data_IF_251200546588
#
_entry.id   IF_251200546588
#
_cell.length_a   1.000
_cell.length_b   1.000
_cell.length_c   1.000
_cell.angle_alpha   90.00
_cell.angle_beta   90.00
_cell.angle_gamma   90.00
#
_symmetry.space_group_name_H-M   'P 1'
#
loop_
_entity.id
_entity.type
_entity.pdbx_description
1 polymer ?
#
# COMPACT_ATOMS: atom_id res chain seq x y z
N UNK A 1 -3.36 -6.47 17.28
CA UNK A 1 -4.02 -5.64 15.60
C UNK A 1 -4.22 -4.26 16.83
N UNK A 2 -2.90 -3.76 16.61
CA UNK A 2 -3.39 -2.15 16.70
C UNK A 2 -4.20 -1.42 15.98
N UNK A 3 -5.32 -1.08 16.84
CA UNK A 3 -6.38 -0.10 15.79
C UNK A 3 -5.80 1.40 15.24
N UNK A 4 -5.60 1.57 14.30
CA UNK A 4 -5.42 2.81 13.50
C UNK A 4 -6.17 3.75 13.85
N UNK A 5 -6.45 4.38 15.01
CA UNK A 5 -7.03 5.58 15.14
C UNK A 5 -7.19 6.62 14.18
N UNK A 6 -8.02 7.55 13.92
CA UNK A 6 -8.68 8.30 12.94
C UNK A 6 -7.46 9.71 13.05
N UNK A 7 -6.79 9.97 14.49
CA UNK A 7 -5.65 11.13 14.41
C UNK A 7 -4.60 10.33 13.81
N UNK A 8 -4.45 9.37 13.32
CA UNK A 8 -3.29 8.50 12.67
C UNK A 8 -3.17 8.37 11.35
N UNK A 9 -4.01 9.31 10.50
CA UNK A 9 -4.34 9.54 9.26
C UNK A 9 -3.65 10.94 8.99
N UNK A 10 -3.18 11.45 7.55
CA UNK A 10 -3.22 12.91 7.21
C UNK A 10 -4.68 13.11 6.69
N UNK A 11 -4.67 14.70 7.65
CA UNK A 11 -6.06 15.48 7.19
C UNK A 11 -5.90 15.70 6.36
N UNK A 12 -7.28 15.38 5.02
CA UNK A 12 -7.56 16.01 4.17
C UNK A 12 -8.18 17.27 3.91
N UNK A 13 -7.76 18.04 3.21
CA UNK A 13 -7.83 19.87 2.94
C UNK A 13 -9.72 19.07 1.84
N UNK A 14 -10.71 19.50 2.17
CA UNK A 14 -11.51 19.28 1.27
C UNK A 14 -12.18 20.45 1.14
N UNK A 15 -12.59 20.58 -0.72
CA UNK A 15 -13.30 22.12 -1.25
C UNK A 15 -14.16 21.32 -2.19
N UNK A 16 -15.27 21.62 -2.22
CA UNK A 16 -16.20 21.33 -3.11
C UNK A 16 -16.22 20.18 -3.58
N UNK A 17 -16.00 18.82 -2.89
CA UNK A 17 -15.72 17.04 -3.59
C UNK A 17 -14.34 16.77 -4.06
N UNK A 18 -13.27 17.96 -4.14
CA UNK A 18 -12.08 18.03 -3.84
C UNK A 18 -11.35 17.64 -2.65
N UNK A 19 -10.20 16.46 -2.49
CA UNK A 19 -9.56 16.37 -1.31
C UNK A 19 -8.32 16.43 -1.82
N UNK A 20 -7.67 17.12 -0.91
CA UNK A 20 -6.52 16.58 -1.56
C UNK A 20 -5.24 16.45 0.31
N UNK A 21 -4.25 15.55 0.41
CA UNK A 21 -3.33 15.73 1.34
C UNK A 21 -1.84 15.93 0.57
N UNK A 22 -1.52 17.30 1.48
CA UNK A 22 -0.37 18.14 0.91
C UNK A 22 1.15 17.13 1.39
N UNK A 23 0.95 17.19 2.81
CA UNK A 23 1.90 16.80 3.96
C UNK A 23 1.32 15.37 5.00
N UNK A 24 1.93 14.51 4.50
CA UNK A 24 1.73 13.26 5.62
C UNK A 24 3.44 12.47 5.77
N UNK A 25 3.39 12.38 7.27
CA UNK A 25 4.41 11.85 7.70
C UNK A 25 4.57 10.26 7.45
N UNK A 26 5.74 9.58 8.07
CA UNK A 26 4.95 8.27 7.88
C UNK A 26 4.27 8.31 9.18
N UNK A 27 2.78 7.62 8.50
CA UNK A 27 2.53 7.69 9.97
C UNK A 27 1.83 5.97 9.94
N UNK A 28 2.37 5.15 9.60
CA UNK A 28 2.38 3.29 10.00
C UNK A 28 3.22 2.71 9.40
N UNK A 29 3.64 1.86 10.21
CA UNK A 29 4.24 0.39 9.81
C UNK A 29 3.83 -0.54 9.97
N UNK A 30 3.71 -1.46 8.54
CA UNK A 30 2.74 -3.01 8.97
C UNK A 30 4.07 -3.69 8.20
N UNK A 31 4.28 -4.92 8.17
CA UNK A 31 4.91 -6.05 8.02
C UNK A 31 6.08 -5.89 7.20
N UNK A 32 7.16 -4.98 7.62
CA UNK A 32 8.08 -4.42 7.18
C UNK A 32 8.15 -2.90 6.35
N UNK A 33 7.00 -2.33 6.14
CA UNK A 33 6.86 -1.54 4.97
C UNK A 33 6.20 -0.51 5.88
N UNK A 34 7.03 1.17 5.41
CA UNK A 34 6.79 1.92 6.15
C UNK A 34 5.69 2.75 4.70
N UNK A 35 4.31 3.23 5.29
CA UNK A 35 3.39 3.65 4.68
C UNK A 35 3.30 5.77 5.07
N UNK A 36 3.57 6.04 4.33
CA UNK A 36 3.10 7.56 4.30
C UNK A 36 1.58 7.91 3.41
N UNK A 37 0.71 8.08 4.32
CA UNK A 37 -0.48 8.08 4.22
C UNK A 37 -1.22 9.23 2.82
N UNK A 38 -1.66 8.74 2.50
CA UNK A 38 -2.64 9.43 0.95
C UNK A 38 -4.08 9.69 1.64
N UNK A 39 -5.24 9.58 0.79
CA UNK A 39 -6.57 8.83 0.72
C UNK A 39 -6.75 7.76 0.56
N UNK A 40 -7.93 7.71 1.86
CA UNK A 40 -8.68 6.55 2.13
C UNK A 40 -10.17 6.84 2.69
N UNK A 41 -11.09 5.65 2.96
CA UNK A 41 -12.43 6.25 3.62
C UNK A 41 -12.03 6.76 5.24
N UNK A 42 -10.82 6.52 5.38
CA UNK A 42 -10.63 7.09 6.74
C UNK A 42 -10.93 8.35 6.77
N UNK A 43 -9.83 9.23 5.51
CA UNK A 43 -9.84 10.60 5.63
C UNK A 43 -10.87 11.35 4.09
N UNK A 44 -11.36 10.83 3.49
CA UNK A 44 -12.31 11.08 2.35
C UNK A 44 -13.55 10.27 2.43
N UNK A 45 -14.74 10.21 1.25
CA UNK A 45 -15.98 9.74 1.14
C UNK A 45 -15.59 8.34 0.17
N UNK A 46 -14.26 7.90 0.28
CA UNK A 46 -13.77 6.56 -0.34
C UNK A 46 -14.28 5.47 0.17
N UNK A 47 -15.03 4.64 -0.43
CA UNK A 47 -15.31 3.09 -0.02
C UNK A 47 -14.48 2.28 -0.34
N UNK A 48 -14.16 1.83 -1.43
CA UNK A 48 -13.36 0.49 -1.92
C UNK A 48 -12.12 1.01 -2.34
N UNK A 49 -11.38 2.19 -2.46
CA UNK A 49 -10.59 3.07 -2.50
C UNK A 49 -9.50 3.44 -1.70
N UNK A 50 -8.09 3.13 -1.66
CA UNK A 50 -6.74 3.64 -1.02
C UNK A 50 -6.09 4.01 -1.83
N UNK A 51 -4.79 5.03 -1.88
CA UNK A 51 -3.72 5.11 -2.09
C UNK A 51 -2.98 5.70 -1.12
N UNK A 52 -1.85 5.08 -1.10
CA UNK A 52 -0.71 5.69 -0.29
C UNK A 52 0.72 5.81 -0.57
N UNK A 53 1.72 6.41 -0.20
CA UNK A 53 3.34 5.92 -0.30
C UNK A 53 3.60 4.62 0.33
N UNK A 54 3.85 2.95 -0.34
CA UNK A 54 4.54 2.54 0.56
C UNK A 54 6.15 2.50 0.36
N UNK A 55 7.05 2.62 1.51
CA UNK A 55 8.49 2.38 1.38
C UNK A 55 8.93 1.15 1.91
N UNK A 56 9.73 0.31 1.59
CA UNK A 56 10.66 -0.80 1.74
C UNK A 56 11.86 -0.24 1.63
N UNK A 57 12.66 -0.34 2.71
CA UNK A 57 14.04 -0.63 2.24
C UNK A 57 14.82 -1.10 2.20
N UNK A 58 15.79 -1.33 1.37
CA UNK A 58 16.58 -2.39 0.63
C UNK A 58 16.78 -3.33 1.63
N UNK A 59 16.99 -4.76 0.87
CA UNK A 59 16.51 -6.18 1.45
C UNK A 59 15.45 -6.72 2.43
N UNK A 60 14.72 -5.45 3.15
CA UNK A 60 13.06 -5.71 3.14
C UNK A 60 11.98 -6.51 2.40
N UNK A 61 11.91 -7.22 3.46
CA UNK A 61 11.04 -8.03 2.40
C UNK A 61 9.32 -8.25 3.83
N UNK A 62 8.33 -8.21 3.14
CA UNK A 62 7.10 -8.32 3.73
C UNK A 62 7.11 -9.86 4.15
N UNK A 63 6.35 -10.33 5.56
CA UNK A 63 5.98 -11.86 5.58
C UNK A 63 5.23 -12.30 4.49
N UNK A 64 5.11 -13.00 4.02
CA UNK A 64 3.76 -13.93 2.92
C UNK A 64 2.44 -13.76 3.81
N UNK A 65 1.53 -13.26 2.64
CA UNK A 65 0.18 -12.84 2.81
C UNK A 65 -0.23 -12.69 2.01
N UNK A 66 -2.16 -12.76 1.91
CA UNK A 66 -3.28 -12.36 1.23
C UNK A 66 -3.84 -10.99 1.54
N UNK A 67 -5.10 -10.57 0.53
CA UNK A 67 -6.06 -9.76 0.80
C UNK A 67 -7.04 -10.69 0.41
N UNK A 68 -7.65 -10.43 1.33
CA UNK A 68 -8.57 -10.94 1.33
C UNK A 68 -10.06 -9.62 1.22
N UNK A 69 -10.96 -9.39 -0.07
CA UNK A 69 -11.82 -9.23 -0.32
C UNK A 69 -11.89 -8.01 -0.68
N UNK A 70 -10.30 -7.91 -1.66
CA UNK A 70 -9.82 -6.48 -2.34
C UNK A 70 -8.74 -6.92 -3.29
N UNK A 71 -8.27 -6.46 -4.34
CA UNK A 71 -7.58 -5.96 -5.52
C UNK A 71 -6.22 -4.95 -4.51
N UNK A 72 -5.02 -5.44 -5.02
CA UNK A 72 -3.63 -4.24 -4.97
C UNK A 72 -3.48 -3.55 -6.21
N UNK A 73 -3.49 -2.53 -6.65
CA UNK A 73 -2.65 -1.76 -7.62
C UNK A 73 -1.65 -1.05 -7.37
N UNK A 74 -0.20 -1.49 -7.43
CA UNK A 74 0.98 -0.57 -7.19
C UNK A 74 2.09 0.37 -8.18
N UNK A 75 2.41 1.19 -8.10
CA UNK A 75 3.07 1.98 -9.24
C UNK A 75 4.60 2.16 -8.64
N UNK A 76 5.47 1.35 -9.20
CA UNK A 76 7.05 1.49 -8.63
C UNK A 76 7.69 2.99 -8.89
N UNK A 77 7.30 3.98 -8.05
CA UNK A 77 8.00 5.07 -8.25
C UNK A 77 9.53 4.99 -8.31
N UNK A 78 10.40 3.95 -7.37
CA UNK A 78 11.47 3.99 -7.41
C UNK A 78 12.37 2.64 -6.80
N UNK A 79 13.52 2.30 -7.64
CA UNK A 79 13.85 1.43 -6.94
C UNK A 79 13.54 0.01 -7.95
N UNK A 80 13.65 -1.12 -7.11
CA UNK A 80 13.21 -2.09 -7.43
C UNK A 80 12.83 -3.56 -6.42
N UNK A 81 11.67 -4.64 -7.30
CA UNK A 81 11.16 -4.95 -5.97
C UNK A 81 10.83 -6.57 -6.58
N UNK A 82 10.91 -7.85 -5.47
CA UNK A 82 10.59 -8.67 -6.32
C UNK A 82 9.63 -9.39 -5.86
N UNK A 83 8.44 -9.92 -6.32
CA UNK A 83 7.27 -10.57 -5.50
C UNK A 83 7.70 -12.06 -5.36
N UNK A 84 7.44 -12.72 -4.47
CA UNK A 84 7.45 -14.46 -4.28
C UNK A 84 6.26 -14.48 -4.51
N UNK A 85 5.44 -15.27 -4.97
CA UNK A 85 4.19 -15.70 -5.36
C UNK A 85 4.06 -16.94 -5.77
N UNK A 86 2.32 -17.56 -5.14
CA UNK A 86 1.99 -18.35 -5.26
C UNK A 86 1.67 -19.52 -4.32
N UNK A 87 0.79 -20.58 -4.04
CA UNK A 87 0.56 -21.18 -2.27
C UNK A 87 1.44 -21.64 -1.78
N UNK A 88 2.88 -21.69 -2.26
CA UNK A 88 4.35 -21.98 -1.77
C UNK A 88 5.18 -20.73 -1.73
N UNK A 89 5.31 -20.21 -2.64
CA UNK A 89 5.78 -18.57 -3.16
C UNK A 89 6.76 -19.11 -4.06
N UNK A 90 6.07 -20.28 -4.87
CA UNK A 90 7.64 -20.91 -5.87
C UNK A 90 7.59 -20.23 -6.62
N UNK A 91 6.64 -19.15 -7.45
CA UNK A 91 7.09 -18.46 -8.58
C UNK A 91 7.82 -17.24 -8.36
N UNK A 92 8.61 -16.26 -8.90
CA UNK A 92 9.18 -14.82 -9.09
C UNK A 92 8.47 -13.92 -9.86
N UNK A 93 8.83 -12.66 -9.81
CA UNK A 93 8.82 -12.02 -10.66
C UNK A 93 9.35 -10.19 -10.07
N UNK A 94 10.42 -9.55 -11.24
CA UNK A 94 10.91 -8.51 -10.63
C UNK A 94 10.43 -7.27 -11.29
N UNK A 95 10.01 -6.63 -10.77
CA UNK A 95 9.70 -4.90 -11.32
C UNK A 95 10.47 -3.97 -10.62
N UNK A 96 10.75 -2.74 -11.62
CA UNK A 96 11.46 -1.81 -11.63
C UNK A 96 10.55 -0.57 -11.69
N UNK A 97 10.72 0.70 -11.37
CA UNK A 97 10.22 2.18 -11.62
C UNK A 97 9.80 2.40 -12.64
N UNK A 98 8.58 2.86 -12.72
CA UNK A 98 7.52 3.10 -14.14
C UNK A 98 6.91 1.80 -14.08
N UNK A 99 6.82 0.64 -13.67
CA UNK A 99 6.16 -0.35 -13.29
C UNK A 99 4.78 -0.16 -12.35
N UNK A 100 3.60 -0.68 -13.94
CA UNK A 100 2.44 -0.88 -13.03
C UNK A 100 2.37 -2.47 -12.94
N UNK A 101 1.78 -2.63 -11.19
CA UNK A 101 1.12 -4.11 -10.98
C UNK A 101 0.07 -4.15 -10.51
N UNK A 102 -0.26 -5.33 -10.58
CA UNK A 102 -2.03 -5.53 -10.56
C UNK A 102 -1.90 -6.85 -9.51
N UNK A 103 -2.34 -6.72 -8.62
CA UNK A 103 -2.21 -7.92 -7.59
C UNK A 103 -4.12 -8.59 -7.30
N UNK A 104 -4.74 -9.57 -7.53
CA UNK A 104 -5.67 -10.22 -7.27
C UNK A 104 -5.86 -10.61 -5.98
N UNK A 105 -7.24 -10.76 -5.16
CA UNK A 105 -7.48 -10.58 -4.05
C UNK A 105 -7.32 -12.33 -3.85
N UNK A 106 -6.58 -12.74 -2.36
CA UNK A 106 -6.59 -14.48 -2.39
C UNK A 106 -5.15 -14.70 -2.81
N UNK A 107 -4.45 -14.42 -3.63
CA UNK A 107 -2.84 -14.71 -4.18
C UNK A 107 -1.46 -14.31 -3.20
N UNK A 108 -1.20 -15.46 -3.13
CA UNK A 108 0.09 -15.50 -1.46
C UNK A 108 0.82 -14.84 -2.72
N UNK A 109 1.53 -13.84 -1.54
CA UNK A 109 3.13 -13.51 -1.92
C UNK A 109 3.48 -12.78 -1.02
N UNK A 110 4.66 -12.28 -1.27
CA UNK A 110 5.45 -11.06 -0.18
C UNK A 110 5.72 -9.67 -1.08
#
# INVERSE_FOLDING_TARGET
MTEILRSDVAAAEGRDGIFTVRASGNVRGWNGIRYKSGLSEKNVNAKQLSMNVATIPPGGVAAAHIHVGFEVMLYILQGRVRHEYGPSLEFAIENEAGDFIFIEPGVPHE
#
